data_IF_378969136738
#
_entry.id   IF_378969136738
#
_cell.length_a   1.000
_cell.length_b   1.000
_cell.length_c   1.000
_cell.angle_alpha   90.00
_cell.angle_beta   90.00
_cell.angle_gamma   90.00
#
_symmetry.space_group_name_H-M   'P 1'
#
loop_
_entity.id
_entity.type
_entity.pdbx_description
1 polymer ?
#
# COMPACT_ATOMS: atom_id res chain seq x y z
N UNK A 1 -12.55 4.30 -4.59
CA UNK A 1 -11.19 4.45 -3.56
C UNK A 1 -11.25 5.82 -2.91
N UNK A 2 -11.00 5.83 -1.66
CA UNK A 2 -10.22 7.07 -1.00
C UNK A 2 -8.97 7.06 -0.58
N UNK A 3 -8.04 8.12 -1.02
CA UNK A 3 -6.37 7.81 -0.66
C UNK A 3 -6.36 8.99 0.02
N UNK A 4 -4.96 8.42 1.01
CA UNK A 4 -5.22 9.01 2.10
C UNK A 4 -3.48 9.37 2.44
N UNK A 5 -2.57 10.78 3.33
CA UNK A 5 -1.47 10.60 3.47
C UNK A 5 -0.32 10.45 1.91
N UNK A 6 -1.13 11.04 0.95
CA UNK A 6 -0.57 11.47 -0.32
C UNK A 6 1.06 12.22 0.01
N UNK A 7 0.03 13.63 0.39
CA UNK A 7 1.61 14.58 1.03
C UNK A 7 2.71 14.00 1.91
N UNK A 8 2.19 12.97 2.43
CA UNK A 8 3.27 12.60 3.67
C UNK A 8 4.22 11.43 3.00
N UNK A 9 4.37 11.62 1.68
CA UNK A 9 4.73 10.28 0.39
C UNK A 9 6.09 11.25 -0.49
N UNK A 10 5.23 12.46 -0.71
CA UNK A 10 5.61 13.84 -1.98
C UNK A 10 7.59 13.78 -1.90
N UNK A 11 7.89 14.43 -0.52
CA UNK A 11 9.68 14.41 -0.62
C UNK A 11 10.35 12.88 -1.05
N UNK A 12 9.40 11.81 -0.82
CA UNK A 12 9.74 10.25 -0.35
C UNK A 12 9.82 9.61 -1.92
N UNK A 13 9.55 10.08 -2.78
CA UNK A 13 9.35 10.06 -4.33
C UNK A 13 10.00 10.77 -5.23
N UNK A 14 11.01 11.94 -4.91
CA UNK A 14 12.42 12.94 -5.01
C UNK A 14 13.57 12.09 -5.06
N UNK A 15 13.17 10.74 -4.10
CA UNK A 15 14.38 10.26 -3.65
C UNK A 15 14.78 9.02 -4.61
N UNK A 16 15.75 8.35 -5.48
CA UNK A 16 16.14 7.31 -6.38
C UNK A 16 15.83 6.20 -5.49
N UNK A 17 15.61 6.11 -4.39
CA UNK A 17 15.97 5.27 -3.19
C UNK A 17 14.58 5.31 -2.00
N UNK A 18 13.77 5.17 -2.60
CA UNK A 18 12.17 5.62 -1.81
C UNK A 18 12.20 4.06 -1.01
N UNK A 19 11.51 4.38 0.09
CA UNK A 19 11.20 2.83 0.95
C UNK A 19 9.64 3.66 1.60
N UNK A 20 8.19 3.49 1.25
CA UNK A 20 7.01 4.11 2.39
C UNK A 20 6.26 3.14 2.69
N UNK A 21 5.32 2.87 3.70
CA UNK A 21 4.44 2.04 3.63
C UNK A 21 3.36 2.61 3.47
N UNK A 22 1.74 1.43 3.09
CA UNK A 22 0.18 1.49 2.69
C UNK A 22 -0.24 0.26 3.09
N UNK A 23 -1.35 0.69 3.71
CA UNK A 23 -2.66 0.15 3.79
C UNK A 23 -3.51 0.19 3.09
N UNK A 24 -4.53 -0.98 2.89
CA UNK A 24 -5.62 -0.77 1.59
C UNK A 24 -6.25 -1.65 1.81
N UNK A 25 -7.46 -1.41 1.41
CA UNK A 25 -8.89 -2.03 1.42
C UNK A 25 -9.71 -2.01 0.31
N UNK A 26 -10.92 -2.02 0.26
CA UNK A 26 -11.84 -2.29 -1.04
C UNK A 26 -11.94 -0.79 -0.87
N UNK A 27 -11.92 -0.03 0.34
CA UNK A 27 -12.64 1.64 0.26
C UNK A 27 -11.48 2.53 0.46
N UNK A 28 -10.61 2.36 0.67
CA UNK A 28 -9.47 3.19 0.72
C UNK A 28 -7.77 2.52 1.12
N UNK A 29 -6.88 3.69 0.54
CA UNK A 29 -5.58 3.19 0.76
C UNK A 29 -4.97 4.95 1.33
N UNK A 30 -3.91 4.13 2.12
CA UNK A 30 -3.20 5.26 3.02
C UNK A 30 -2.33 4.87 2.86
N UNK A 31 -1.14 6.06 2.47
CA UNK A 31 0.47 6.14 2.33
C UNK A 31 1.29 6.62 3.43
N UNK A 32 1.94 6.67 3.97
CA UNK A 32 3.12 6.74 5.02
C UNK A 32 4.33 6.27 4.80
N UNK A 33 5.43 7.35 5.76
CA UNK A 33 6.41 7.24 5.76
C UNK A 33 6.71 5.88 6.60
N UNK A 34 7.84 4.95 6.15
CA UNK A 34 8.52 3.97 7.00
C UNK A 34 8.76 4.71 8.44
N UNK A 35 8.99 5.89 8.46
CA UNK A 35 10.46 6.29 9.63
C UNK A 35 9.65 7.76 10.33
N UNK A 36 9.03 7.87 11.11
CA UNK A 36 9.81 9.26 11.95
C UNK A 36 10.43 10.17 11.57
N UNK A 37 10.27 11.55 11.98
CA UNK A 37 11.16 12.80 11.70
C UNK A 37 12.46 12.31 12.68
N UNK A 38 12.21 11.42 13.75
CA UNK A 38 13.16 11.36 14.88
C UNK A 38 13.84 9.58 14.51
N UNK A 39 13.49 9.41 13.21
CA UNK A 39 14.25 8.14 12.74
C UNK A 39 13.30 6.52 13.57
N UNK A 40 12.40 6.74 14.03
CA UNK A 40 12.13 5.52 14.79
C UNK A 40 10.94 4.96 13.14
N UNK A 41 10.99 3.42 13.92
CA UNK A 41 10.07 2.95 12.36
C UNK A 41 8.59 2.92 12.77
N UNK A 42 7.62 3.25 11.71
CA UNK A 42 6.15 3.49 11.49
C UNK A 42 5.82 1.84 10.95
N UNK A 43 4.92 0.62 12.11
CA UNK A 43 4.00 -0.04 11.82
C UNK A 43 2.49 -0.04 11.46
N UNK A 44 2.55 -0.82 10.37
CA UNK A 44 0.98 -0.82 9.90
C UNK A 44 0.25 -1.18 10.79
N UNK A 45 0.42 -1.52 12.13
CA UNK A 45 -0.74 -1.73 13.35
C UNK A 45 -0.86 -0.46 13.85
N UNK A 46 0.36 0.36 13.62
CA UNK A 46 0.44 2.24 14.62
C UNK A 46 -0.67 2.69 13.75
N UNK A 47 -1.17 2.65 12.58
CA UNK A 47 -1.78 3.19 11.89
C UNK A 47 -3.06 3.08 11.65
N UNK A 48 -3.91 4.22 11.79
CA UNK A 48 -5.31 3.99 11.54
C UNK A 48 -6.24 5.27 11.22
N UNK A 49 -6.40 4.65 9.92
CA UNK A 49 -7.36 5.98 9.18
C UNK A 49 -8.37 5.89 8.11
N UNK A 50 -9.18 6.09 7.45
CA UNK A 50 -10.12 6.32 6.81
C UNK A 50 -10.84 4.84 6.77
N UNK A 51 -11.01 4.56 8.19
CA UNK A 51 -11.25 2.58 8.46
C UNK A 51 -10.87 2.03 7.92
N UNK A 52 -9.51 1.95 7.49
CA UNK A 52 -8.12 1.26 7.67
C UNK A 52 -7.31 0.57 9.01
N UNK A 53 -7.61 -0.82 9.66
CA UNK A 53 -7.08 -1.05 10.43
C UNK A 53 -6.28 -2.48 9.87
N UNK A 54 -4.68 -2.47 10.50
CA UNK A 54 -4.40 -3.93 10.23
C UNK A 54 -4.14 -4.30 11.81
N UNK A 55 -4.19 -5.46 11.74
CA UNK A 55 -4.34 -6.12 13.11
C UNK A 55 -3.23 -7.31 13.07
N UNK A 56 -2.58 -7.98 14.04
CA UNK A 56 -1.87 -8.95 14.33
C UNK A 56 -2.90 -9.91 13.78
N UNK A 57 -2.18 -11.38 13.43
CA UNK A 57 -2.82 -12.20 12.90
C UNK A 57 -4.17 -12.44 11.90
N UNK A 58 -4.37 -11.16 10.99
CA UNK A 58 -4.58 -10.72 9.78
C UNK A 58 -6.56 -10.32 10.41
N UNK A 59 -6.55 -10.33 11.74
CA UNK A 59 -7.71 -9.63 12.09
C UNK A 59 -7.82 -8.42 11.89
N UNK A 60 -7.31 -7.65 11.16
CA UNK A 60 -7.44 -6.60 10.87
C UNK A 60 -8.32 -6.44 9.11
N UNK A 61 -8.84 -5.47 8.79
CA UNK A 61 -9.82 -5.39 7.10
C UNK A 61 -8.90 -4.86 6.58
N UNK A 62 -7.29 -4.20 6.67
CA UNK A 62 -6.47 -3.79 5.52
C UNK A 62 -4.83 -4.67 5.52
N UNK A 63 -4.92 -4.73 3.93
CA UNK A 63 -3.64 -5.49 3.71
C UNK A 63 -2.48 -4.38 3.88
N UNK A 64 -1.28 -5.03 4.40
CA UNK A 64 -0.24 -4.17 4.70
C UNK A 64 0.78 -4.31 3.41
N UNK A 65 0.92 -3.22 3.05
CA UNK A 65 1.82 -2.75 2.10
C UNK A 65 3.07 -2.22 1.93
N UNK A 66 4.68 -2.53 1.14
CA UNK A 66 5.40 -1.71 1.33
C UNK A 66 5.69 -1.38 -0.33
N UNK A 67 5.71 0.21 -0.69
CA UNK A 67 5.98 0.85 -1.77
C UNK A 67 7.27 1.01 -2.07
N UNK A 68 7.73 0.30 -3.20
CA UNK A 68 9.77 1.32 -3.18
C UNK A 68 9.38 1.29 -4.87
N UNK A 69 10.88 1.68 -5.71
CA UNK A 69 10.62 2.19 -6.99
C UNK A 69 9.95 1.04 -7.80
N UNK A 70 9.35 1.21 -8.48
CA UNK A 70 9.01 0.04 -9.85
C UNK A 70 8.55 -0.95 -9.38
N UNK A 71 8.12 -1.38 -7.67
CA UNK A 71 7.32 -2.29 -6.93
C UNK A 71 6.72 -1.75 -5.92
N UNK A 72 5.18 -2.41 -5.39
CA UNK A 72 4.02 -2.75 -5.11
C UNK A 72 4.60 -3.96 -4.13
N UNK A 73 4.78 -4.25 -3.03
CA UNK A 73 5.02 -5.57 -2.36
C UNK A 73 3.73 -5.72 -1.02
N UNK A 74 2.82 -6.39 -1.62
CA UNK A 74 1.51 -6.89 -0.71
C UNK A 74 2.11 -7.97 0.34
N UNK A 75 1.83 -7.54 1.44
CA UNK A 75 1.66 -8.79 3.03
C UNK A 75 0.65 -9.60 2.36
N UNK A 76 0.91 -10.99 2.78
CA UNK A 76 -0.42 -11.86 2.90
C UNK A 76 -1.36 -11.72 4.25
N UNK A 77 -2.57 -11.86 3.65
CA UNK A 77 -3.91 -11.74 4.45
C UNK A 77 -4.65 -12.45 4.23
N UNK A 78 -5.45 -13.19 5.08
CA UNK A 78 -6.34 -14.45 4.95
C UNK A 78 -7.87 -13.94 3.88
N UNK A 79 -7.99 -13.24 4.35
CA UNK A 79 -9.31 -12.94 3.86
C UNK A 79 -9.40 -11.83 2.21
N UNK A 80 -8.15 -11.90 1.83
CA UNK A 80 -7.86 -10.83 0.59
C UNK A 80 -7.71 -12.04 -0.67
N UNK A 81 -8.39 -12.64 -1.66
CA UNK A 81 -7.96 -13.60 -2.43
C UNK A 81 -7.12 -12.88 -3.47
N UNK A 82 -6.53 -13.34 -4.31
CA UNK A 82 -5.63 -13.18 -5.26
C UNK A 82 -6.37 -12.19 -6.56
N UNK A 83 -7.70 -12.78 -6.79
CA UNK A 83 -8.65 -12.15 -7.15
C UNK A 83 -9.26 -10.84 -7.35
N UNK A 84 -9.55 -11.05 -5.88
CA UNK A 84 -10.07 -9.95 -4.66
C UNK A 84 -8.66 -8.49 -4.79
N UNK A 85 -7.21 -9.06 -4.84
CA UNK A 85 -6.19 -8.05 -4.33
C UNK A 85 -5.84 -7.36 -5.81
N UNK A 86 -6.74 -8.26 -7.33
CA UNK A 86 -6.02 -7.97 -8.69
C UNK A 86 -7.03 -6.55 -9.25
N UNK A 87 -8.06 -6.89 -8.60
CA UNK A 87 -9.55 -6.13 -8.72
C UNK A 87 -9.05 -4.65 -7.93
N UNK A 88 -8.77 -4.73 -6.06
CA UNK A 88 -8.30 -3.73 -5.79
C UNK A 88 -7.14 -2.58 -6.14
N UNK A 89 -6.36 -3.63 -6.82
CA UNK A 89 -4.86 -3.00 -7.07
C UNK A 89 -5.09 -2.40 -8.79
N UNK A 90 -6.21 -2.68 -9.44
CA UNK A 90 -6.99 -2.79 -10.59
C UNK A 90 -6.74 -0.63 -10.66
N UNK A 91 -8.19 -0.69 -9.48
CA UNK A 91 -8.77 0.28 -8.95
C UNK A 91 -7.81 1.14 -8.38
N UNK A 92 -6.63 0.79 -7.39
CA UNK A 92 -5.95 1.91 -7.26
C UNK A 92 -4.90 2.42 -8.27
N UNK A 93 -4.45 2.03 -8.51
CA UNK A 93 -3.80 2.28 -10.14
C UNK A 93 -4.47 3.18 -11.16
N UNK A 94 -5.64 2.99 -11.25
CA UNK A 94 -6.47 4.08 -11.82
C UNK A 94 -6.55 5.38 -11.43
N UNK A 95 -6.07 5.72 -10.13
CA UNK A 95 -6.33 6.72 -8.97
C UNK A 95 -5.30 7.85 -9.47
N UNK A 96 -5.80 8.98 -9.89
CA UNK A 96 -4.73 9.97 -10.31
C UNK A 96 -3.73 10.72 -9.47
N UNK A 97 -4.07 9.95 -7.81
CA UNK A 97 -2.80 10.45 -6.63
C UNK A 97 -1.91 8.95 -6.83
N UNK A 98 -2.16 8.24 -7.29
CA UNK A 98 -1.35 6.80 -8.10
C UNK A 98 -0.79 7.05 -8.91
N UNK A 99 -0.62 7.98 -9.65
CA UNK A 99 -0.19 7.79 -11.14
C UNK A 99 1.31 7.35 -11.02
N UNK A 100 2.02 7.80 -10.03
CA UNK A 100 3.32 7.71 -9.86
C UNK A 100 3.83 6.02 -9.95
N UNK A 101 2.89 5.38 -9.24
CA UNK A 101 2.89 3.64 -9.74
C UNK A 101 2.23 3.22 -10.23
N UNK A 102 1.36 3.80 -11.40
CA UNK A 102 0.30 3.30 -12.74
C UNK A 102 1.85 1.84 -13.05
N UNK A 103 2.95 1.89 -13.61
CA UNK A 103 3.52 1.06 -13.79
C UNK A 103 3.85 0.07 -13.24
N UNK A 104 4.04 0.06 -11.75
CA UNK A 104 4.80 -0.78 -10.91
C UNK A 104 4.27 -1.92 -11.01
N UNK A 105 5.47 -3.26 -10.89
CA UNK A 105 4.96 -4.21 -10.57
C UNK A 105 4.30 -4.63 -8.98
N UNK A 106 3.31 -5.60 -9.36
CA UNK A 106 2.46 -5.78 -7.60
C UNK A 106 2.81 -7.14 -7.35
N UNK A 107 3.47 -7.12 -6.46
CA UNK A 107 3.37 -8.69 -5.60
C UNK A 107 2.70 -9.07 -4.78
N UNK A 108 2.37 -10.43 -4.05
CA UNK A 108 1.69 -10.72 -3.05
C UNK A 108 2.03 -11.85 -2.91
N UNK A 109 2.62 -12.33 -1.39
CA UNK A 109 3.52 -13.38 -1.10
C UNK A 109 4.39 -13.86 -2.13
N UNK A 110 5.43 -12.65 -2.79
CA UNK A 110 6.59 -12.55 -3.56
C UNK A 110 6.18 -13.03 -4.87
N UNK A 111 4.64 -13.32 -5.47
CA UNK A 111 4.50 -13.69 -6.83
C UNK A 111 3.71 -12.45 -7.77
N UNK A 112 3.65 -12.60 -9.06
CA UNK A 112 3.57 -11.15 -9.24
C UNK A 112 1.78 -11.16 -9.59
N UNK A 113 0.94 -10.46 -9.02
CA UNK A 113 -0.03 -9.96 -9.41
C UNK A 113 -0.36 -9.24 -10.54
N UNK A 114 -0.81 -9.65 -11.02
CA UNK A 114 -1.11 -8.99 -12.57
C UNK A 114 -2.80 -8.75 -12.69
N UNK A 115 -2.87 -7.21 -12.45
CA UNK A 115 -4.06 -6.43 -12.76
C UNK A 115 -4.61 -6.47 -14.14
N UNK A 116 -5.10 -7.57 -14.52
CA UNK A 116 -5.31 -7.73 -15.64
C UNK A 116 -5.82 -6.30 -16.76
N UNK A 117 -5.28 -6.95 -17.50
CA UNK A 117 -5.43 -5.73 -19.00
C UNK A 117 -6.94 -5.06 -19.16
#
# INVERSE_FOLDING_TARGET
MQVFGRDSIEAELDNDHYSFKALLNDSAISLFRSRTGGGSEVQHRSHKVGGLSYEDDYKGNALALIVKPGVIEIRYHDRFSDERIASIIKEVKSLPEMEFAKDFRVTYQGRQIDPGK
#
